data_IF_061240666961
#
_entry.id   IF_061240666961
#
_cell.length_a   1.000
_cell.length_b   1.000
_cell.length_c   1.000
_cell.angle_alpha   90.00
_cell.angle_beta   90.00
_cell.angle_gamma   90.00
#
_symmetry.space_group_name_H-M   'P 1'
#
loop_
_entity.id
_entity.type
_entity.pdbx_description
1 polymer ?
#
# COMPACT_ATOMS: atom_id res chain seq x y z
N UNK A 1 10.33 9.58 -0.83
CA UNK A 1 11.10 8.44 -1.29
C UNK A 1 10.07 7.08 -1.69
N UNK A 2 10.00 6.17 -2.25
CA UNK A 2 9.02 5.29 -2.69
C UNK A 2 9.96 3.90 -2.36
N UNK A 3 8.59 3.25 -1.94
CA UNK A 3 8.90 1.78 -1.77
C UNK A 3 7.69 0.66 -1.94
N UNK A 4 7.81 -0.35 -2.75
CA UNK A 4 6.57 -0.83 -3.19
C UNK A 4 6.04 -2.88 -3.27
N UNK A 5 5.33 -3.41 -2.67
CA UNK A 5 5.06 -4.35 -2.93
C UNK A 5 4.00 -4.62 -3.49
N UNK A 6 3.67 -6.01 -3.84
CA UNK A 6 2.47 -6.69 -4.46
C UNK A 6 1.69 -7.12 -3.80
N UNK A 7 0.31 -7.29 -3.56
CA UNK A 7 -0.69 -7.93 -2.48
C UNK A 7 -1.23 -8.73 -3.70
N UNK A 8 -1.44 -10.81 -2.99
CA UNK A 8 -2.25 -11.35 -3.91
C UNK A 8 -3.91 -10.89 -3.02
N UNK A 9 -4.90 -10.28 -3.99
CA UNK A 9 -5.82 -9.62 -3.71
C UNK A 9 -6.43 -9.35 -4.93
N UNK A 10 -7.43 -9.96 -5.26
CA UNK A 10 -8.72 -9.55 -6.11
C UNK A 10 -9.33 -8.58 -6.23
N UNK A 11 -9.27 -7.63 -5.79
CA UNK A 11 -10.63 -6.24 -5.73
C UNK A 11 -9.74 -5.18 -6.59
N UNK A 12 -10.97 -4.49 -6.74
CA UNK A 12 -10.72 -3.14 -6.90
C UNK A 12 -9.76 -2.09 -6.11
N UNK A 13 -9.48 -0.86 -6.96
CA UNK A 13 -7.93 0.50 -5.77
C UNK A 13 -9.20 0.95 -4.51
N UNK A 14 -10.27 0.92 -4.91
CA UNK A 14 -11.21 1.23 -3.99
C UNK A 14 -12.03 0.95 -3.19
N UNK A 15 -11.91 -0.54 -3.05
CA UNK A 15 -12.29 -1.71 -2.26
C UNK A 15 -11.61 -1.60 -1.13
N UNK A 16 -9.90 -2.11 -2.25
CA UNK A 16 -9.11 -2.34 -0.82
C UNK A 16 -8.55 -1.13 -0.14
N UNK A 17 -8.27 0.39 -0.62
CA UNK A 17 -8.48 1.38 0.17
C UNK A 17 -9.30 1.69 1.48
N UNK A 18 -10.82 0.87 1.22
CA UNK A 18 -11.76 1.34 2.43
C UNK A 18 -11.26 -0.11 3.23
N UNK A 19 -10.71 -0.93 2.46
CA UNK A 19 -10.88 -2.30 3.43
C UNK A 19 -9.70 -2.19 4.36
N UNK A 20 -8.30 -1.55 3.83
CA UNK A 20 -7.62 -1.33 4.70
C UNK A 20 -7.70 -0.20 5.37
N UNK A 21 -8.05 0.95 5.16
CA UNK A 21 -8.69 2.36 5.70
C UNK A 21 -9.17 2.16 7.19
N UNK A 22 -10.30 0.95 6.64
CA UNK A 22 -11.66 0.74 8.20
C UNK A 22 -10.46 -0.34 8.66
N UNK A 23 -9.62 -1.10 8.37
CA UNK A 23 -9.19 -2.25 9.27
C UNK A 23 -8.21 -1.87 10.52
N UNK A 24 -6.93 -0.93 9.81
CA UNK A 24 -6.13 -0.47 10.42
C UNK A 24 -5.74 1.07 11.25
N UNK A 25 -7.51 1.50 10.55
CA UNK A 25 -7.67 2.91 10.85
C UNK A 25 -7.19 4.00 10.38
N UNK A 26 -6.50 4.03 9.18
CA UNK A 26 -5.50 5.03 8.57
C UNK A 26 -6.29 5.32 7.89
N UNK A 27 -6.53 7.24 8.24
CA UNK A 27 -6.96 7.85 7.32
C UNK A 27 -7.21 8.48 5.88
N UNK A 28 -8.06 7.77 5.45
CA UNK A 28 -7.73 7.78 3.95
C UNK A 28 -8.18 9.84 3.26
N UNK A 29 -7.15 9.90 2.67
CA UNK A 29 -7.55 11.75 1.82
C UNK A 29 -7.31 10.88 0.79
N UNK A 30 -8.31 12.23 -0.28
CA UNK A 30 -8.33 12.72 -1.47
C UNK A 30 -7.84 13.76 -1.97
N UNK A 31 -6.77 13.85 -2.75
CA UNK A 31 -6.39 15.07 -3.66
C UNK A 31 -7.21 15.67 -4.16
N UNK A 32 -6.63 16.93 -4.90
CA UNK A 32 -7.51 17.25 -6.08
C UNK A 32 -7.95 16.99 -6.92
N UNK A 33 -6.87 16.24 -7.39
CA UNK A 33 -6.30 15.53 -8.85
C UNK A 33 -7.47 14.22 -8.70
N UNK A 34 -8.26 13.82 -7.51
CA UNK A 34 -8.79 12.79 -7.47
C UNK A 34 -7.88 11.20 -6.80
N UNK A 35 -6.63 11.48 -6.87
CA UNK A 35 -5.92 10.59 -6.34
C UNK A 35 -6.30 10.24 -4.88
N UNK A 36 -6.53 8.66 -4.57
CA UNK A 36 -6.56 8.61 -2.99
C UNK A 36 -5.58 7.53 -2.39
N UNK A 37 -5.05 8.09 -1.58
CA UNK A 37 -4.27 7.18 -0.36
C UNK A 37 -4.43 6.96 0.94
N UNK A 38 -3.91 6.35 1.73
CA UNK A 38 -4.00 6.11 3.61
C UNK A 38 -3.12 6.66 3.75
N UNK A 39 -2.78 7.28 4.93
CA UNK A 39 -2.15 7.83 5.63
C UNK A 39 -1.42 7.14 7.17
N UNK A 40 -0.65 5.74 7.11
CA UNK A 40 -0.75 4.93 8.47
C UNK A 40 0.20 6.05 9.24
N UNK A 41 0.94 6.72 8.90
CA UNK A 41 1.79 8.21 10.34
C UNK A 41 1.66 9.52 9.53
N UNK A 42 1.74 10.44 10.16
CA UNK A 42 2.38 11.46 9.45
C UNK A 42 3.60 11.63 8.26
N UNK A 43 4.02 10.52 8.41
CA UNK A 43 5.17 10.39 7.25
C UNK A 43 5.54 9.69 6.61
N UNK A 44 3.96 8.77 6.40
CA UNK A 44 3.97 7.58 5.48
C UNK A 44 2.90 7.64 4.75
N UNK A 45 2.92 7.46 3.50
CA UNK A 45 1.59 7.23 2.82
C UNK A 45 1.38 5.72 2.25
N UNK A 46 0.33 5.17 2.10
CA UNK A 46 0.08 3.80 0.97
C UNK A 46 -0.91 4.22 0.14
N UNK A 47 -0.59 4.42 -0.85
CA UNK A 47 -1.14 4.04 -2.15
C UNK A 47 -1.33 2.91 -2.74
N UNK A 48 -2.58 2.48 -3.55
CA UNK A 48 -3.24 1.47 -4.16
C UNK A 48 -3.19 1.02 -5.09
N UNK A 49 -2.83 0.44 -5.89
CA UNK A 49 -3.08 0.34 -7.63
C UNK A 49 -3.43 -0.86 -7.85
N UNK A 50 -4.33 -1.59 -8.88
CA UNK A 50 -4.43 -2.66 -9.52
C UNK A 50 -3.39 -2.71 -10.38
N UNK A 51 -2.74 -4.00 -10.87
CA UNK A 51 -1.46 -4.50 -11.41
C UNK A 51 -2.20 -4.72 -12.92
N UNK A 52 -2.78 -4.10 -13.64
CA UNK A 52 -2.87 -3.95 -15.05
C UNK A 52 -1.61 -4.71 -15.73
N UNK A 53 -1.06 -4.89 -15.85
CA UNK A 53 -0.05 -5.72 -16.50
C UNK A 53 0.36 -6.71 -16.13
N UNK A 54 -0.25 -7.45 -15.04
CA UNK A 54 0.31 -8.99 -14.40
C UNK A 54 -1.28 -9.29 -13.55
N UNK A 55 -2.20 -9.77 -14.20
CA UNK A 55 -3.58 -10.46 -13.47
C UNK A 55 -3.21 -11.53 -12.95
N UNK A 56 -2.23 -11.86 -12.70
CA UNK A 56 -1.69 -13.11 -11.39
C UNK A 56 -1.24 -12.27 -10.03
N UNK A 57 -1.29 -11.19 -10.16
CA UNK A 57 -0.51 -10.45 -9.13
C UNK A 57 -1.32 -9.19 -8.83
N UNK A 58 -2.69 -9.21 -8.41
CA UNK A 58 -4.21 -8.21 -8.78
C UNK A 58 -3.76 -6.55 -8.04
N UNK A 59 -2.93 -6.43 -6.78
CA UNK A 59 -2.76 -5.18 -6.51
C UNK A 59 -0.97 -4.96 -6.45
N UNK A 60 -0.82 -3.35 -6.39
CA UNK A 60 0.38 -2.78 -6.03
C UNK A 60 0.19 -1.62 -5.25
N UNK A 61 0.96 -2.06 -3.93
CA UNK A 61 1.13 -1.31 -2.79
C UNK A 61 2.17 -0.61 -2.81
N UNK A 62 2.02 1.06 -2.93
CA UNK A 62 3.06 1.69 -3.19
C UNK A 62 3.34 2.78 -1.51
N UNK A 63 4.42 2.38 -1.02
CA UNK A 63 4.50 2.85 0.22
C UNK A 63 5.43 4.66 -0.66
N UNK A 64 5.27 5.26 0.20
CA UNK A 64 5.68 6.74 0.38
C UNK A 64 6.30 7.34 1.94
N UNK A 65 7.14 7.53 1.38
CA UNK A 65 7.99 8.23 3.23
C UNK A 65 8.93 9.67 2.72
N UNK A 66 8.58 10.58 4.01
CA UNK A 66 9.34 11.65 3.34
C UNK A 66 11.19 11.41 3.77
N UNK A 67 11.20 11.30 4.75
CA UNK A 67 12.37 11.21 5.44
C UNK A 67 13.82 10.86 4.35
N UNK A 68 13.47 9.47 3.73
CA UNK A 68 13.92 8.60 2.98
C UNK A 68 14.25 7.26 2.35
N UNK A 69 15.05 6.61 1.69
CA UNK A 69 14.65 5.58 1.28
C UNK A 69 14.36 4.62 1.98
N UNK A 70 15.67 4.65 2.97
CA UNK A 70 15.60 3.09 4.05
C UNK A 70 14.22 3.54 4.96
N UNK A 71 13.78 4.47 5.27
CA UNK A 71 12.60 4.58 5.90
C UNK A 71 11.40 4.31 5.42
N UNK A 72 11.56 3.91 4.14
CA UNK A 72 10.49 3.78 3.00
C UNK A 72 10.49 2.02 3.16
N UNK A 73 11.50 1.89 3.03
CA UNK A 73 11.82 0.48 3.02
C UNK A 73 11.08 -0.46 4.35
N UNK A 74 11.71 -0.01 5.26
CA UNK A 74 11.58 0.00 6.87
C UNK A 74 9.50 0.27 7.12
N UNK A 75 8.88 0.99 6.56
CA UNK A 75 7.59 1.05 6.31
C UNK A 75 7.12 0.28 5.58
N UNK A 76 7.26 -0.07 4.64
CA UNK A 76 6.75 -1.33 3.75
C UNK A 76 6.83 -2.46 4.25
N UNK A 77 8.14 -2.79 4.68
CA UNK A 77 8.24 -4.50 5.60
C UNK A 77 7.24 -4.35 6.80
N UNK A 78 7.12 -3.27 7.55
CA UNK A 78 6.18 -3.31 8.58
C UNK A 78 4.41 -3.23 8.68
N UNK A 79 4.43 -2.66 7.32
CA UNK A 79 3.09 -2.05 6.48
C UNK A 79 2.71 -3.47 5.59
N UNK A 80 3.68 -4.14 4.86
CA UNK A 80 3.39 -6.01 4.73
C UNK A 80 2.94 -7.05 5.38
N UNK A 81 3.82 -7.07 6.97
CA UNK A 81 3.62 -7.82 8.07
C UNK A 81 2.11 -7.44 8.65
N UNK A 82 1.88 -6.37 8.87
CA UNK A 82 0.83 -6.07 9.19
C UNK A 82 -0.78 -5.91 8.74
N UNK A 83 -0.66 -5.84 7.19
CA UNK A 83 -1.37 -6.28 6.44
C UNK A 83 -1.21 -7.90 6.03
N UNK A 84 -0.70 -8.31 5.80
CA UNK A 84 -0.80 -9.29 5.55
C UNK A 84 -1.00 -10.88 6.90
N UNK A 85 -1.15 -9.73 8.04
CA UNK A 85 -1.61 -10.92 9.54
C UNK A 85 -2.79 -10.26 9.72
N UNK A 86 -3.10 -9.77 9.06
CA UNK A 86 -4.72 -9.04 9.31
C UNK A 86 -5.46 -9.44 8.02
N UNK A 87 -5.24 -9.06 7.52
CA UNK A 87 -6.34 -9.30 6.26
C UNK A 87 -6.23 -10.71 5.19
N UNK A 88 -4.93 -11.60 5.86
CA UNK A 88 -4.53 -12.76 5.09
C UNK A 88 -3.80 -12.63 3.34
N UNK A 89 -3.93 -11.70 3.31
CA UNK A 89 -2.93 -11.31 1.92
C UNK A 89 -1.51 -11.56 1.97
N UNK A 90 -1.36 -12.77 0.91
CA UNK A 90 0.02 -12.87 0.34
C UNK A 90 0.56 -11.53 -0.30
N UNK A 91 1.21 -10.88 0.62
CA UNK A 91 2.19 -9.79 0.00
C UNK A 91 3.63 -10.26 -0.30
N UNK A 92 4.10 -9.61 -1.43
CA UNK A 92 6.23 -9.95 -1.49
C UNK A 92 6.09 -8.23 -1.67
N UNK A 93 7.54 -8.18 -1.47
CA UNK A 93 8.00 -6.86 -1.75
C UNK A 93 8.14 -6.68 -3.27
N UNK A 94 8.20 -5.55 -3.78
CA UNK A 94 8.91 -5.57 -5.53
C UNK A 94 10.44 -5.07 -5.07
N UNK A 95 11.43 -5.83 -5.33
CA UNK A 95 12.82 -5.39 -5.66
C UNK A 95 12.71 -4.12 -6.96
N UNK A 96 12.45 -2.67 -6.69
CA UNK A 96 13.24 -1.81 -7.83
C UNK A 96 14.44 -1.58 -7.36
N UNK A 97 15.35 -1.95 -8.53
CA UNK A 97 16.89 -1.53 -9.08
C UNK A 97 16.78 0.12 -9.17
#
# INVERSE_FOLDING_TARGET
MISQMRADARMTQREALIMLGSTFRFPLEIDDDGSAYLRPTSDTTLEVHVDDADPLHPLVLTVWHWKGHAEALLARDELRILISGKTGWHIVPTERE
#
